data_IF_198031873019
#
_entry.id   IF_198031873019
#
_cell.length_a   1.000
_cell.length_b   1.000
_cell.length_c   1.000
_cell.angle_alpha   90.00
_cell.angle_beta   90.00
_cell.angle_gamma   90.00
#
_symmetry.space_group_name_H-M   'P 1'
#
loop_
_entity.id
_entity.type
_entity.pdbx_description
1 polymer ?
#
# COMPACT_ATOMS: atom_id res chain seq x y z
N UNK A 1 6.79 10.54 -11.22
CA UNK A 1 7.76 9.83 -10.84
C UNK A 1 7.30 8.56 -10.43
N UNK A 2 7.57 7.60 -10.69
CA UNK A 2 6.71 6.35 -10.50
C UNK A 2 8.15 5.69 -9.21
N UNK A 3 7.51 5.23 -8.37
CA UNK A 3 8.17 4.90 -7.13
C UNK A 3 8.06 3.11 -7.07
N UNK A 4 8.63 2.19 -6.71
CA UNK A 4 7.97 0.66 -6.11
C UNK A 4 8.13 0.77 -4.80
N UNK A 5 7.06 0.48 -4.08
CA UNK A 5 6.90 0.13 -2.15
C UNK A 5 6.74 -1.31 -2.72
N UNK A 6 7.56 -2.04 -1.30
CA UNK A 6 7.17 -3.17 -1.03
C UNK A 6 5.92 -2.98 0.62
N UNK A 7 4.42 -3.14 0.21
CA UNK A 7 3.36 -3.06 1.10
C UNK A 7 2.79 -4.34 1.65
N UNK A 8 1.97 -4.37 2.51
CA UNK A 8 1.72 -5.11 3.25
C UNK A 8 0.13 -4.94 2.82
N UNK A 9 -0.26 -5.10 1.61
CA UNK A 9 -2.33 -5.04 1.43
C UNK A 9 -3.11 -5.99 2.14
N UNK A 10 -3.80 -5.24 2.65
CA UNK A 10 -4.97 -6.03 3.25
C UNK A 10 -6.23 -5.62 3.14
N UNK A 11 -6.68 -5.18 1.64
CA UNK A 11 -7.94 -4.80 1.09
C UNK A 11 -7.18 -4.38 -0.74
N UNK A 12 -8.60 -4.31 -1.18
CA UNK A 12 -8.63 -3.64 -2.62
C UNK A 12 -10.27 -3.66 -2.87
N UNK A 13 -10.91 -2.16 -3.01
CA UNK A 13 -12.37 -2.52 -4.02
C UNK A 13 -12.29 -1.48 -4.92
N UNK A 14 -12.92 -1.69 -5.78
CA UNK A 14 -13.68 -1.49 -6.66
C UNK A 14 -14.69 -0.37 -6.66
N UNK A 15 -14.79 1.50 -7.01
CA UNK A 15 -15.99 2.10 -7.14
C UNK A 15 -16.11 2.65 -8.13
N UNK A 16 -17.28 2.83 -8.78
CA UNK A 16 -18.27 3.55 -9.85
C UNK A 16 -19.05 4.44 -9.18
N UNK A 17 -18.84 5.92 -9.90
CA UNK A 17 -20.27 6.71 -9.47
C UNK A 17 -20.72 7.02 -10.49
N UNK A 18 -21.77 7.40 -10.27
CA UNK A 18 -22.81 7.74 -11.13
C UNK A 18 -22.68 8.70 -12.41
N UNK A 19 -21.30 9.71 -11.79
CA UNK A 19 -21.16 10.66 -12.84
C UNK A 19 -20.37 9.65 -13.83
N UNK A 20 -20.03 8.80 -14.11
CA UNK A 20 -19.07 7.76 -14.99
C UNK A 20 -17.25 7.42 -14.42
N UNK A 21 -17.40 8.52 -13.33
CA UNK A 21 -16.40 7.98 -12.40
C UNK A 21 -15.90 6.56 -12.10
N UNK A 22 -15.05 5.80 -13.02
CA UNK A 22 -14.46 4.64 -11.94
C UNK A 22 -12.88 4.69 -11.29
N UNK A 23 -12.69 3.69 -10.77
CA UNK A 23 -11.34 3.43 -10.25
C UNK A 23 -11.74 2.53 -8.91
N UNK A 24 -10.56 2.66 -8.72
CA UNK A 24 -10.42 1.41 -7.32
C UNK A 24 -9.38 1.92 -6.46
N UNK A 25 -9.83 1.30 -5.26
CA UNK A 25 -8.92 1.29 -3.65
C UNK A 25 -7.96 0.26 -3.39
N UNK A 26 -6.35 0.60 -2.87
CA UNK A 26 -5.69 -0.43 -2.42
C UNK A 26 -5.27 -0.12 -0.95
N UNK A 27 -5.66 -0.61 0.05
CA UNK A 27 -5.45 -0.22 1.26
C UNK A 27 -4.34 -1.52 2.23
N UNK A 28 -3.61 -0.10 2.57
CA UNK A 28 -2.14 -0.77 3.06
C UNK A 28 -1.99 -0.69 4.53
N UNK A 29 -0.99 -1.45 5.23
CA UNK A 29 -0.80 -1.16 6.49
C UNK A 29 0.61 -1.22 6.35
N UNK A 30 1.02 -0.40 6.79
CA UNK A 30 2.42 -0.09 7.33
C UNK A 30 2.63 0.26 8.96
N UNK A 31 4.04 -0.07 9.67
CA UNK A 31 4.27 -0.01 10.91
C UNK A 31 4.22 1.47 11.34
N UNK A 32 4.16 2.16 11.92
CA UNK A 32 4.24 3.45 12.33
C UNK A 32 5.36 3.67 12.62
N UNK A 33 5.83 4.97 12.32
CA UNK A 33 7.35 5.26 12.50
C UNK A 33 7.60 5.52 13.89
N UNK A 34 8.71 4.90 13.97
CA UNK A 34 8.87 4.81 15.68
C UNK A 34 9.36 6.01 16.38
N UNK A 35 9.53 6.97 15.89
CA UNK A 35 10.00 8.80 16.38
C UNK A 35 8.71 9.30 16.63
N UNK A 36 7.64 8.62 16.16
CA UNK A 36 6.11 9.79 16.22
C UNK A 36 5.51 9.17 17.25
N UNK A 37 5.85 9.95 18.48
CA UNK A 37 4.88 10.07 19.45
C UNK A 37 3.49 10.31 19.64
N UNK A 38 2.84 10.53 18.12
CA UNK A 38 1.75 10.56 18.49
C UNK A 38 1.09 9.39 17.33
N UNK A 39 1.98 8.25 17.45
CA UNK A 39 1.28 7.29 16.79
C UNK A 39 1.58 5.74 17.10
N UNK A 40 1.10 4.66 17.24
CA UNK A 40 0.91 3.79 17.82
C UNK A 40 0.40 2.71 17.09
N UNK A 41 1.35 1.77 17.10
CA UNK A 41 0.81 0.75 16.15
C UNK A 41 0.97 0.15 14.84
N UNK A 42 -0.02 0.58 13.79
CA UNK A 42 0.14 0.22 12.66
C UNK A 42 -0.65 1.34 11.84
N UNK A 43 0.14 2.27 11.14
CA UNK A 43 -0.53 3.36 10.18
C UNK A 43 -1.46 2.49 8.81
N UNK A 44 -2.76 2.55 8.49
CA UNK A 44 -3.55 2.19 7.56
C UNK A 44 -3.34 3.64 7.02
N UNK A 45 -3.15 3.17 5.17
CA UNK A 45 -3.30 3.84 4.14
C UNK A 45 -4.18 3.17 3.06
N UNK A 46 -4.76 4.19 2.06
CA UNK A 46 -5.51 4.06 0.91
C UNK A 46 -4.88 4.80 -0.45
N UNK A 47 -4.85 4.11 -0.98
CA UNK A 47 -4.07 4.74 -2.31
C UNK A 47 -5.44 4.36 -3.70
N UNK A 48 -5.34 5.54 -4.22
CA UNK A 48 -5.81 5.16 -5.59
C UNK A 48 -5.85 4.67 -6.19
N UNK A 49 -6.05 3.90 -7.92
CA UNK A 49 -5.88 3.03 -8.72
C UNK A 49 -6.85 3.16 -9.46
N UNK A 50 -6.53 2.75 -10.86
CA UNK A 50 -7.07 2.50 -11.96
C UNK A 50 -8.30 1.03 -11.62
N UNK A 51 -9.50 0.95 -11.95
CA UNK A 51 -10.21 -0.01 -11.99
C UNK A 51 -10.24 -1.14 -12.17
N UNK A 52 -9.68 -1.82 -13.13
CA UNK A 52 -8.37 -2.51 -13.87
C UNK A 52 -7.71 -3.43 -12.58
N UNK A 53 -7.14 -2.55 -11.79
CA UNK A 53 -5.97 -2.83 -10.55
C UNK A 53 -6.20 -4.72 -10.01
N UNK A 54 -7.73 -4.07 -9.09
CA UNK A 54 -8.50 -5.69 -8.79
C UNK A 54 -8.31 -6.61 -9.85
N UNK A 55 -8.37 -6.90 -11.20
CA UNK A 55 -8.49 -8.12 -11.79
C UNK A 55 -6.66 -8.75 -11.70
N UNK A 56 -5.63 -7.64 -11.45
CA UNK A 56 -4.59 -7.98 -11.52
C UNK A 56 -4.64 -8.37 -9.77
N UNK A 57 -4.78 -7.69 -9.17
CA UNK A 57 -5.31 -8.17 -7.72
C UNK A 57 -5.75 -9.45 -7.56
N UNK A 58 -6.42 -9.91 -8.16
CA UNK A 58 -7.66 -10.97 -7.77
C UNK A 58 -6.48 -12.51 -8.38
N UNK A 59 -5.73 -12.59 -9.54
CA UNK A 59 -4.90 -12.83 -10.21
C UNK A 59 -3.59 -13.09 -9.68
N UNK A 60 -3.34 -12.55 -8.62
CA UNK A 60 -1.79 -12.29 -7.98
C UNK A 60 -2.33 -12.48 -6.03
N UNK A 61 -3.41 -12.20 -5.68
CA UNK A 61 -3.47 -11.97 -4.30
C UNK A 61 -5.14 -12.85 -3.54
N UNK A 62 -4.95 -14.05 -4.26
CA UNK A 62 -6.04 -14.88 -3.41
C UNK A 62 -6.48 -15.21 -1.76
N UNK A 63 -4.85 -14.89 -1.71
CA UNK A 63 -4.69 -14.70 0.23
C UNK A 63 -4.69 -13.58 0.57
N UNK A 64 -5.56 -12.68 1.20
CA UNK A 64 -5.43 -11.67 1.78
C UNK A 64 -5.52 -11.76 2.91
N UNK A 65 -4.89 -11.24 3.97
CA UNK A 65 -4.24 -10.08 3.08
C UNK A 65 -2.53 -10.73 3.19
N UNK A 66 -2.11 -9.93 2.35
CA UNK A 66 -0.64 -10.51 1.26
C UNK A 66 0.37 -9.30 1.46
N UNK A 67 1.92 -9.82 1.17
CA UNK A 67 2.71 -8.62 0.75
C UNK A 67 2.98 -9.01 -0.71
N UNK A 68 3.18 -7.19 -1.27
CA UNK A 68 3.07 -7.08 -2.87
C UNK A 68 4.31 -5.68 -3.14
N UNK A 69 4.27 -5.99 -4.47
CA UNK A 69 4.71 -4.76 -5.01
C UNK A 69 4.28 -3.38 -5.88
N UNK A 70 4.12 -2.58 -5.33
CA UNK A 70 3.21 -1.40 -5.95
C UNK A 70 4.24 -0.12 -6.43
N UNK A 71 3.69 -0.58 -7.99
CA UNK A 71 4.44 0.51 -8.52
C UNK A 71 2.78 1.94 -8.44
N UNK A 72 3.71 2.74 -7.73
CA UNK A 72 2.96 4.19 -7.19
C UNK A 72 3.42 5.69 -7.57
N UNK A 73 2.77 6.29 -7.75
CA UNK A 73 3.06 7.64 -8.85
C UNK A 73 2.24 8.56 -7.71
N UNK A 74 3.26 9.33 -7.47
CA UNK A 74 2.69 10.50 -6.50
C UNK A 74 2.53 11.53 -7.28
N UNK A 75 0.98 12.03 -6.94
CA UNK A 75 0.03 13.11 -7.90
C UNK A 75 -0.10 14.32 -6.51
N UNK A 76 0.19 15.51 -6.70
CA UNK A 76 0.02 16.52 -6.17
C UNK A 76 -0.90 17.23 -7.34
N UNK A 77 -2.06 17.55 -6.85
CA UNK A 77 -3.18 18.45 -7.42
C UNK A 77 -3.85 19.08 -6.43
N UNK A 78 -3.52 20.50 -6.70
CA UNK A 78 -4.28 21.68 -5.42
C UNK A 78 -4.14 21.75 -4.04
N UNK A 79 -2.99 21.36 -3.70
CA UNK A 79 -2.43 21.59 -2.45
C UNK A 79 -2.28 19.84 -1.81
N UNK A 80 -2.80 18.89 -2.61
CA UNK A 80 -3.50 17.43 -2.17
C UNK A 80 -2.53 16.56 -2.60
N UNK A 81 -1.60 16.00 -1.99
CA UNK A 81 -0.66 14.74 -2.08
C UNK A 81 -1.71 13.89 -2.26
N UNK A 82 -1.84 12.45 -3.05
CA UNK A 82 -2.26 11.53 -3.61
C UNK A 82 -1.20 10.23 -4.30
N UNK A 83 -1.31 9.26 -3.23
CA UNK A 83 -0.63 8.39 -4.07
C UNK A 83 -2.00 7.56 -4.68
N UNK A 84 -1.04 7.11 -6.04
CA UNK A 84 -1.85 6.27 -7.16
C UNK A 84 -1.17 5.35 -7.73
N UNK A 85 -1.94 3.84 -7.29
CA UNK A 85 -1.11 3.13 -7.80
C UNK A 85 -1.73 2.69 -9.01
N UNK A 86 -0.23 2.46 -10.24
CA UNK A 86 -0.52 1.97 -11.45
C UNK A 86 -0.15 0.31 -11.83
N UNK A 87 0.32 -0.35 -10.97
CA UNK A 87 0.47 -1.87 -10.95
C UNK A 87 1.18 -2.37 -10.18
N UNK A 88 0.47 -3.69 -9.79
CA UNK A 88 0.89 -4.53 -8.37
C UNK A 88 1.52 -5.57 -8.93
N UNK A 89 2.57 -5.94 -8.21
CA UNK A 89 3.08 -7.63 -8.60
C UNK A 89 3.54 -8.30 -7.01
N UNK A 90 3.78 -9.48 -7.66
CA UNK A 90 4.05 -10.39 -6.66
C UNK A 90 5.54 -10.23 -6.35
N UNK A 91 5.60 -10.39 -4.78
CA UNK A 91 7.10 -9.54 -4.35
C UNK A 91 7.90 -10.64 -4.94
N UNK A 92 8.84 -9.78 -5.44
CA UNK A 92 10.01 -11.17 -6.07
C UNK A 92 10.92 -11.62 -5.15
N UNK A 93 11.33 -12.73 -4.94
CA UNK A 93 11.82 -13.57 -3.91
C UNK A 93 13.33 -13.55 -2.93
N UNK A 94 14.03 -11.82 -3.93
CA UNK A 94 14.98 -11.67 -4.02
C UNK A 94 14.47 -10.48 -3.05
N UNK A 95 14.60 -10.59 -1.60
CA UNK A 95 14.74 -10.07 -0.28
C UNK A 95 14.49 -8.50 -0.18
N UNK A 96 13.06 -7.76 0.48
CA UNK A 96 13.02 -7.09 1.42
C UNK A 96 12.30 -7.88 2.62
N UNK A 97 12.97 -8.07 3.29
CA UNK A 97 12.73 -8.21 4.91
C UNK A 97 11.91 -7.26 5.35
N UNK A 98 10.72 -7.46 5.75
CA UNK A 98 10.14 -6.61 6.68
C UNK A 98 11.02 -5.80 7.88
N UNK A 99 11.30 -4.48 8.17
CA UNK A 99 12.44 -4.43 9.15
C UNK A 99 11.50 -4.79 10.42
N UNK A 100 11.92 -6.23 10.76
CA UNK A 100 11.78 -6.44 12.07
C UNK A 100 11.85 -5.13 13.43
N UNK A 101 10.62 -5.05 14.06
CA UNK A 101 10.61 -4.39 14.93
C UNK A 101 12.00 -4.81 15.88
N UNK A 102 12.82 -3.01 16.02
CA UNK A 102 14.07 -3.62 16.43
C UNK A 102 13.72 -3.18 18.05
N UNK A 103 13.92 -4.75 18.61
CA UNK A 103 13.67 -4.94 19.94
C UNK A 103 14.86 -4.66 20.88
N UNK A 104 15.24 -3.20 21.09
CA UNK A 104 16.26 -2.89 22.21
C UNK A 104 15.58 -3.78 23.59
N UNK A 105 16.25 -4.89 23.55
CA UNK A 105 16.80 -4.71 24.65
C UNK A 105 17.85 -4.79 25.01
N UNK A 106 17.89 -3.48 26.00
CA UNK A 106 19.18 -3.19 27.11
C UNK A 106 18.83 -3.05 28.52
N UNK A 107 19.31 -4.00 29.23
CA UNK A 107 19.43 -4.65 30.66
C UNK A 107 20.76 -3.97 31.36
N UNK A 108 20.70 -2.98 32.16
CA UNK A 108 21.14 -3.07 33.32
C UNK A 108 21.20 -1.33 33.76
#
# INVERSE_FOLDING_TARGET
>A
MINTIHAHVIGASRYSMDNGVKGAKITIMQPSATDNENQIGYQVSTMSAPYEILDQLHAHAVHMPCNMELDIEFRSSGGKATLHVLAVRKPNATGSAQPAAATSSDKK
#
